data_IF_421962347772
#
_entry.id   IF_421962347772
#
_cell.length_a   1.000
_cell.length_b   1.000
_cell.length_c   1.000
_cell.angle_alpha   90.00
_cell.angle_beta   90.00
_cell.angle_gamma   90.00
#
_symmetry.space_group_name_H-M   'P 1'
#
loop_
_entity.id
_entity.type
_entity.pdbx_description
1 polymer ?
#
# COMPACT_ATOMS: atom_id res chain seq x y z
N UNK A 1 -23.57 10.92 7.27
CA UNK A 1 -22.71 11.11 8.01
C UNK A 1 -22.01 10.12 8.86
N UNK A 2 -20.80 9.57 8.68
CA UNK A 2 -20.13 8.92 9.87
C UNK A 2 -19.18 9.88 10.59
N UNK A 3 -19.97 8.96 11.71
CA UNK A 3 -18.91 9.79 13.26
C UNK A 3 -17.88 8.76 13.83
N UNK A 4 -16.67 8.58 14.34
CA UNK A 4 -15.70 8.51 14.38
C UNK A 4 -15.11 9.04 16.40
N UNK A 5 -15.32 8.60 16.86
CA UNK A 5 -14.63 8.56 18.01
C UNK A 5 -13.00 8.21 18.10
N UNK A 6 -12.40 8.95 18.34
CA UNK A 6 -10.95 8.97 18.57
C UNK A 6 -10.53 8.35 19.33
N UNK A 7 -9.52 7.38 19.93
CA UNK A 7 -9.08 6.87 21.05
C UNK A 7 -8.13 7.80 22.12
N UNK A 8 -8.35 7.57 22.81
CA UNK A 8 -6.83 8.56 23.88
C UNK A 8 -5.11 7.74 23.38
N UNK A 9 -4.30 8.91 23.11
CA UNK A 9 -3.51 7.88 22.34
C UNK A 9 -2.17 8.76 22.95
N UNK A 10 -1.37 7.35 23.76
CA UNK A 10 -0.06 7.09 24.21
C UNK A 10 0.93 7.51 23.41
N UNK A 11 1.50 5.91 22.85
CA UNK A 11 2.29 6.14 21.55
C UNK A 11 2.44 5.70 20.40
N UNK A 12 3.77 6.23 19.67
CA UNK A 12 3.09 6.89 18.25
C UNK A 12 2.82 5.68 17.38
N UNK A 13 3.53 4.30 17.39
CA UNK A 13 3.12 2.99 17.21
C UNK A 13 1.61 2.53 17.66
N UNK A 14 0.88 2.67 18.77
CA UNK A 14 -0.13 2.54 18.84
C UNK A 14 -1.18 3.82 18.24
N UNK A 15 -0.68 4.52 18.01
CA UNK A 15 -1.91 5.78 17.52
C UNK A 15 -1.63 5.29 15.73
N UNK A 16 -0.45 4.99 15.65
CA UNK A 16 -0.87 4.63 13.72
C UNK A 16 -1.76 3.62 13.12
N UNK A 17 -1.54 2.56 14.49
CA UNK A 17 -2.14 0.71 14.45
C UNK A 17 -3.71 1.41 15.32
N UNK A 18 -4.27 2.06 16.17
CA UNK A 18 -5.18 2.42 16.18
C UNK A 18 -6.26 3.47 15.18
N UNK A 19 -5.40 4.44 15.13
CA UNK A 19 -5.97 5.02 13.87
C UNK A 19 -6.40 4.77 12.33
N UNK A 20 -5.32 3.44 12.06
CA UNK A 20 -5.23 2.77 10.85
C UNK A 20 -6.81 1.35 10.81
N UNK A 21 -7.14 1.02 12.37
CA UNK A 21 -8.16 0.10 12.70
C UNK A 21 -9.67 1.63 12.37
N UNK A 22 -9.46 2.60 12.95
CA UNK A 22 -10.13 3.57 12.63
C UNK A 22 -10.77 4.09 11.63
N UNK A 23 -9.70 4.38 10.67
CA UNK A 23 -10.01 4.67 8.95
C UNK A 23 -10.51 3.20 8.09
N UNK A 24 -10.12 2.23 8.56
CA UNK A 24 -10.52 0.77 7.93
C UNK A 24 -11.72 0.50 8.01
N UNK A 25 -12.40 0.82 9.45
CA UNK A 25 -14.01 0.81 9.74
C UNK A 25 -14.73 1.63 8.97
N UNK A 26 -14.23 3.10 8.81
CA UNK A 26 -14.58 4.17 7.71
C UNK A 26 -14.86 3.40 6.25
N UNK A 27 -13.89 3.01 6.46
CA UNK A 27 -13.69 2.65 4.47
C UNK A 27 -14.79 1.65 3.83
N UNK A 28 -14.52 0.94 5.29
CA UNK A 28 -15.63 -0.18 4.96
C UNK A 28 -17.23 0.12 5.07
N UNK A 29 -17.46 0.79 5.48
CA UNK A 29 -18.79 1.16 5.57
C UNK A 29 -19.50 2.38 4.49
N UNK A 30 -18.22 2.82 4.32
CA UNK A 30 -18.19 4.23 2.66
C UNK A 30 -18.19 3.18 2.07
N UNK A 31 -17.71 1.73 1.50
CA UNK A 31 -17.66 1.08 0.36
C UNK A 31 -19.24 0.15 0.85
N UNK A 32 -19.83 0.19 1.93
CA UNK A 32 -20.56 -0.61 2.13
C UNK A 32 -22.31 0.19 1.47
N UNK A 33 -22.14 1.65 1.85
CA UNK A 33 -23.00 2.79 1.61
C UNK A 33 -22.87 3.10 0.23
N UNK A 34 -21.60 3.02 -0.62
CA UNK A 34 -21.68 2.64 -1.90
C UNK A 34 -21.86 1.73 -2.50
N UNK A 35 -22.23 0.36 -2.00
CA UNK A 35 -22.43 -0.92 -2.52
C UNK A 35 -24.13 -1.31 -2.45
N UNK A 36 -24.96 -0.68 -1.63
CA UNK A 36 -26.08 -0.91 -0.86
C UNK A 36 -26.77 -0.35 -2.15
N UNK A 37 -26.54 -0.04 -3.14
CA UNK A 37 -27.67 -0.49 -4.21
C UNK A 37 -28.10 -1.13 -4.82
N UNK A 38 -28.73 -2.32 -3.97
CA UNK A 38 -29.04 -3.41 -4.46
C UNK A 38 -30.16 -3.29 -5.51
N UNK A 39 -29.53 -3.97 -6.50
CA UNK A 39 -30.51 -4.66 -7.16
C UNK A 39 -32.11 -5.69 -7.07
N UNK A 40 -32.80 -4.57 -6.85
CA UNK A 40 -34.25 -5.24 -6.64
C UNK A 40 -34.54 -6.11 -7.25
N UNK A 41 -34.54 -7.82 -6.81
CA UNK A 41 -34.58 -8.97 -7.45
C UNK A 41 -36.23 -9.15 -7.38
N UNK A 42 -36.91 -7.87 -7.11
CA UNK A 42 -38.74 -7.85 -7.64
C UNK A 42 -38.78 -6.53 -8.00
N UNK A 43 -38.26 -7.28 -9.68
CA UNK A 43 -39.11 -6.08 -10.91
C UNK A 43 -40.60 -6.81 -10.85
N UNK A 44 -41.39 -6.30 -9.88
CA UNK A 44 -42.81 -5.72 -9.96
C UNK A 44 -42.61 -4.45 -11.06
N UNK A 45 -43.57 -4.62 -12.38
CA UNK A 45 -43.44 -3.69 -13.32
C UNK A 45 -44.34 -2.88 -13.01
N UNK A 46 -43.57 -1.63 -12.72
CA UNK A 46 -44.13 -0.19 -12.14
C UNK A 46 -43.32 0.97 -13.14
N UNK A 47 -43.80 1.56 -14.55
CA UNK A 47 -43.13 2.55 -14.90
C UNK A 47 -42.90 3.40 -14.09
N UNK A 48 -42.08 3.66 -13.52
CA UNK A 48 -41.69 4.64 -12.32
C UNK A 48 -39.92 5.18 -12.91
N UNK A 49 -40.36 6.18 -13.68
CA UNK A 49 -38.53 6.61 -14.07
C UNK A 49 -38.21 7.66 -12.91
N UNK A 50 -37.68 6.67 -11.90
CA UNK A 50 -37.14 7.66 -10.55
C UNK A 50 -35.63 7.38 -11.29
N UNK A 51 -34.83 8.38 -11.93
CA UNK A 51 -33.66 8.87 -11.78
C UNK A 51 -32.79 8.04 -10.62
N UNK A 52 -31.68 6.76 -11.29
CA UNK A 52 -31.06 6.08 -10.18
C UNK A 52 -30.47 7.60 -9.39
N UNK A 53 -30.50 7.85 -8.01
CA UNK A 53 -30.09 8.81 -7.60
C UNK A 53 -28.67 8.59 -7.38
N UNK A 54 -27.54 9.60 -7.95
CA UNK A 54 -26.43 9.57 -8.16
C UNK A 54 -25.44 9.61 -6.03
N UNK A 55 -25.32 7.97 -6.18
CA UNK A 55 -24.59 7.65 -5.04
C UNK A 55 -23.33 8.65 -4.66
N UNK A 56 -23.59 9.01 -3.55
CA UNK A 56 -22.34 9.93 -3.10
C UNK A 56 -20.80 9.58 -2.97
N UNK A 57 -20.07 9.29 -3.98
CA UNK A 57 -18.55 9.15 -4.15
C UNK A 57 -17.67 9.48 -3.33
N UNK A 58 -17.99 10.54 -2.39
CA UNK A 58 -17.22 12.07 -1.99
C UNK A 58 -17.18 11.43 -0.55
N UNK A 59 -15.99 11.26 0.15
CA UNK A 59 -15.98 10.75 1.94
C UNK A 59 -15.23 11.77 2.49
N UNK A 60 -16.32 12.70 3.20
CA UNK A 60 -15.13 13.79 3.90
C UNK A 60 -14.96 13.23 5.54
N UNK A 61 -13.08 13.41 5.28
CA UNK A 61 -12.58 13.25 6.83
C UNK A 61 -12.39 14.04 7.46
N UNK A 62 -12.42 13.53 8.66
CA UNK A 62 -12.33 14.69 9.72
C UNK A 62 -10.68 14.44 10.30
N UNK A 63 -9.50 14.51 10.17
CA UNK A 63 -7.94 14.23 11.21
C UNK A 63 -9.00 13.58 12.25
N UNK A 64 -8.21 12.64 12.87
CA UNK A 64 -9.40 11.97 14.14
C UNK A 64 -8.40 12.47 14.96
N UNK A 65 -6.99 12.34 14.86
CA UNK A 65 -6.30 12.97 16.11
C UNK A 65 -6.58 14.49 16.19
N UNK A 66 -7.25 15.36 16.13
CA UNK A 66 -7.48 16.71 16.08
C UNK A 66 -7.56 16.79 17.68
N UNK A 67 -6.60 17.30 18.62
CA UNK A 67 -7.25 17.53 20.02
C UNK A 67 -6.85 16.33 21.22
N UNK A 68 -6.32 15.25 20.62
CA UNK A 68 -5.79 13.77 21.72
C UNK A 68 -4.29 13.90 21.97
N UNK A 69 -3.48 14.90 21.78
CA UNK A 69 -1.96 15.16 21.74
C UNK A 69 -1.58 15.48 23.09
N UNK A 70 -1.14 14.60 23.81
CA UNK A 70 -0.64 15.33 25.09
C UNK A 70 0.93 15.50 24.71
N UNK A 71 1.41 14.96 23.49
CA UNK A 71 2.97 15.08 23.44
C UNK A 71 2.79 15.90 22.33
N UNK A 72 3.60 17.46 22.73
CA UNK A 72 4.10 18.21 21.21
C UNK A 72 4.80 17.79 20.48
N UNK A 73 5.76 17.12 20.90
CA UNK A 73 6.48 16.60 20.05
C UNK A 73 6.07 16.09 18.89
N UNK A 74 5.11 14.87 18.89
CA UNK A 74 4.42 14.21 18.12
C UNK A 74 2.84 15.18 17.29
N UNK A 75 3.16 16.92 17.53
CA UNK A 75 2.45 17.54 16.40
C UNK A 75 2.56 18.13 15.56
N UNK A 76 3.95 17.94 15.15
CA UNK A 76 4.69 18.69 14.23
C UNK A 76 4.89 17.24 13.15
N UNK A 77 4.73 16.04 13.21
CA UNK A 77 4.56 14.84 12.94
C UNK A 77 3.10 14.83 12.37
N UNK A 78 2.16 15.04 12.91
CA UNK A 78 0.73 14.82 12.66
C UNK A 78 0.33 14.49 11.30
N UNK A 79 0.36 15.68 10.03
CA UNK A 79 -0.09 15.09 8.94
C UNK A 79 0.86 13.75 8.46
N UNK A 80 1.91 13.28 8.60
CA UNK A 80 2.59 12.23 8.31
C UNK A 80 1.82 11.28 8.88
N UNK A 81 1.45 11.30 10.71
CA UNK A 81 0.75 10.12 10.95
C UNK A 81 -0.69 9.54 10.18
N UNK A 82 -1.48 10.73 10.20
CA UNK A 82 -2.37 10.76 9.61
C UNK A 82 -2.46 9.88 8.57
N UNK A 83 -1.53 10.64 7.52
CA UNK A 83 -1.32 9.81 5.90
C UNK A 83 -1.17 8.28 5.76
N UNK A 84 0.23 8.47 6.58
CA UNK A 84 0.31 7.17 7.02
C UNK A 84 -0.83 6.13 7.67
N UNK A 85 -1.47 6.64 8.41
CA UNK A 85 -2.67 5.73 9.04
C UNK A 85 -3.83 5.56 7.94
N UNK A 86 -4.28 6.48 6.92
CA UNK A 86 -4.72 6.06 5.88
C UNK A 86 -4.09 5.23 4.81
N UNK A 87 -3.25 5.09 4.21
CA UNK A 87 -2.64 4.77 3.45
C UNK A 87 -2.66 3.38 3.92
N UNK A 88 -1.99 2.98 5.18
CA UNK A 88 -2.19 1.46 5.27
C UNK A 88 -3.74 0.98 5.81
N UNK A 89 -4.86 1.78 6.23
CA UNK A 89 -5.85 1.55 6.28
C UNK A 89 -6.35 1.19 4.79
N UNK A 90 -6.13 2.03 3.83
CA UNK A 90 -6.86 1.65 2.65
C UNK A 90 -5.64 0.12 1.96
N UNK A 91 -4.57 -0.09 2.48
CA UNK A 91 -3.31 -1.06 1.59
C UNK A 91 -4.69 -2.56 2.59
N UNK A 92 -4.67 -2.03 3.81
CA UNK A 92 -5.93 -3.40 4.54
C UNK A 92 -6.64 -3.53 4.10
N UNK A 93 -7.78 -3.33 2.87
CA UNK A 93 -8.58 -3.31 2.67
C UNK A 93 -8.84 -4.30 1.84
N UNK A 94 -9.72 -5.35 1.80
CA UNK A 94 -9.98 -6.55 0.72
C UNK A 94 -10.22 -6.20 -0.84
N UNK A 95 -9.77 -6.33 -1.72
CA UNK A 95 -9.70 -6.16 -3.09
C UNK A 95 -10.12 -5.24 -3.42
N UNK A 96 -11.50 -6.09 -3.36
CA UNK A 96 -13.14 -5.93 -3.52
C UNK A 96 -13.02 -4.53 -3.45
N UNK A 97 -13.04 -3.95 -2.08
CA UNK A 97 -13.56 -2.91 -1.49
C UNK A 97 -12.70 -1.73 -1.88
N UNK A 98 -11.19 -2.05 -2.44
CA UNK A 98 -10.40 -1.25 -2.97
C UNK A 98 -10.83 -0.63 -3.90
N UNK A 99 -10.93 -1.65 -5.22
CA UNK A 99 -11.87 -1.28 -6.13
C UNK A 99 -13.11 -0.45 -6.11
N UNK A 100 -13.98 -0.68 -5.08
CA UNK A 100 -14.78 0.00 -4.78
C UNK A 100 -14.60 1.62 -4.58
N UNK A 101 -14.02 2.05 -4.17
CA UNK A 101 -13.04 3.02 -3.62
C UNK A 101 -12.18 3.87 -5.04
N UNK A 102 -11.64 2.86 -5.60
CA UNK A 102 -11.22 4.02 -7.19
C UNK A 102 -11.52 4.71 -7.84
N UNK A 103 -13.40 4.86 -8.18
CA UNK A 103 -13.71 6.23 -8.27
C UNK A 103 -14.19 6.98 -7.29
N UNK A 104 -14.08 7.02 -6.06
CA UNK A 104 -14.28 7.82 -4.74
C UNK A 104 -13.00 9.24 -4.45
N UNK A 105 -13.89 10.02 -4.26
CA UNK A 105 -13.14 11.25 -3.91
C UNK A 105 -12.94 11.24 -2.52
N UNK A 106 -11.36 11.31 -1.80
CA UNK A 106 -11.77 11.23 0.04
C UNK A 106 -11.24 12.61 0.11
N UNK A 107 -12.37 13.60 0.25
CA UNK A 107 -11.38 14.96 1.02
C UNK A 107 -11.37 14.72 2.50
N UNK A 108 -10.33 15.50 2.70
CA UNK A 108 -9.67 16.04 4.26
C UNK A 108 -9.67 17.29 4.51
N UNK A 109 -11.08 16.99 5.59
CA UNK A 109 -11.64 18.64 6.11
C UNK A 109 -10.69 19.07 7.56
N UNK A 110 -9.59 19.85 7.24
CA UNK A 110 -8.61 20.80 8.22
C UNK A 110 -9.73 21.72 8.82
N UNK A 111 -9.98 21.68 9.84
CA UNK A 111 -10.80 22.79 10.79
C UNK A 111 -10.20 23.55 11.19
N UNK A 112 -8.42 23.73 11.30
CA UNK A 112 -7.87 25.12 11.31
C UNK A 112 -6.62 25.31 10.12
N UNK A 113 -6.75 26.78 9.59
CA UNK A 113 -6.20 26.86 8.43
C UNK A 113 -4.22 27.21 9.18
N UNK A 114 -4.30 27.22 10.18
CA UNK A 114 -2.35 26.87 10.66
C UNK A 114 -2.02 25.75 10.75
N UNK A 115 -3.25 24.62 10.56
CA UNK A 115 -3.02 23.04 10.75
C UNK A 115 -2.77 22.73 9.24
N UNK A 116 -3.53 23.40 8.20
CA UNK A 116 -3.19 22.98 6.91
C UNK A 116 -1.81 22.34 6.15
N UNK A 117 -0.59 23.55 6.71
CA UNK A 117 0.28 23.28 6.02
C UNK A 117 0.98 21.78 6.31
N UNK A 118 1.19 21.10 7.77
CA UNK A 118 1.31 20.19 7.94
C UNK A 118 0.74 18.81 7.21
N UNK A 119 -0.57 18.86 7.25
CA UNK A 119 -1.61 17.85 5.97
C UNK A 119 -0.86 17.90 4.55
N UNK A 120 -1.04 19.35 3.84
CA UNK A 120 -0.41 19.70 2.86
C UNK A 120 0.65 19.32 2.21
N UNK A 121 1.68 19.58 3.29
CA UNK A 121 2.88 19.35 2.58
C UNK A 121 3.11 17.99 2.48
N UNK A 122 2.86 16.59 3.33
CA UNK A 122 2.58 15.80 2.81
C UNK A 122 2.31 14.72 2.22
N UNK A 123 1.05 15.41 1.22
CA UNK A 123 0.05 14.96 0.29
C UNK A 123 0.67 15.68 -0.92
N UNK A 124 1.90 16.14 -1.30
CA UNK A 124 2.81 16.59 -2.40
C UNK A 124 3.09 14.98 -3.11
N UNK A 125 2.33 14.44 -3.41
CA UNK A 125 2.31 13.48 -4.51
C UNK A 125 3.63 14.11 -5.80
N UNK A 126 4.95 13.58 -5.34
CA UNK A 126 5.39 14.55 -7.07
C UNK A 126 5.49 14.04 -8.04
N UNK A 127 4.99 14.56 -8.42
CA UNK A 127 4.42 14.08 -10.31
C UNK A 127 4.98 13.36 -11.07
N UNK A 128 6.65 13.66 -10.36
CA UNK A 128 7.66 12.45 -11.37
C UNK A 128 8.38 11.61 -10.56
N UNK A 129 7.61 10.97 -9.83
CA UNK A 129 8.23 10.07 -8.69
C UNK A 129 9.62 10.07 -7.69
N UNK A 130 9.33 9.33 -7.15
CA UNK A 130 10.18 9.41 -5.45
C UNK A 130 11.88 9.65 -6.08
N UNK A 131 12.58 10.61 -5.31
CA UNK A 131 13.92 10.96 -5.33
C UNK A 131 14.71 10.04 -4.17
N UNK A 132 15.65 9.35 -4.64
CA UNK A 132 15.91 8.15 -3.76
C UNK A 132 17.45 8.95 -3.11
N UNK A 133 17.44 8.71 -1.63
CA UNK A 133 18.76 8.92 -1.48
C UNK A 133 20.16 8.04 -1.67
N UNK A 134 21.38 8.50 -1.62
CA UNK A 134 22.62 8.13 -1.67
C UNK A 134 22.75 6.18 -1.68
N UNK A 135 21.35 5.89 -0.52
CA UNK A 135 21.61 4.21 -0.45
C UNK A 135 20.73 3.38 -1.40
N UNK A 136 20.15 4.19 -2.65
CA UNK A 136 19.47 4.26 -3.61
C UNK A 136 18.08 3.42 -2.84
N UNK A 137 17.43 4.20 -1.98
CA UNK A 137 16.45 3.20 -1.50
C UNK A 137 16.38 1.62 -0.87
N UNK A 138 17.68 1.56 -0.04
CA UNK A 138 18.25 0.27 0.43
C UNK A 138 17.86 0.44 1.89
N UNK A 139 17.30 -0.49 2.21
CA UNK A 139 16.86 -0.54 4.02
C UNK A 139 18.26 -1.01 4.39
N UNK A 140 18.32 0.09 5.69
CA UNK A 140 19.89 -0.45 6.73
C UNK A 140 19.78 -2.35 6.94
N UNK A 141 21.23 -2.84 6.74
CA UNK A 141 20.74 -3.58 7.44
C UNK A 141 20.97 -3.57 9.37
N UNK A 142 20.67 -4.59 10.00
CA UNK A 142 20.37 -4.18 11.26
C UNK A 142 21.82 -5.59 11.68
N UNK A 143 22.53 -5.09 12.30
CA UNK A 143 23.39 -6.19 12.98
C UNK A 143 24.03 -7.16 11.66
N UNK A 144 24.47 -6.40 10.81
CA UNK A 144 24.97 -6.92 9.10
C UNK A 144 24.10 -7.73 8.32
N UNK A 145 22.70 -7.89 8.85
CA UNK A 145 22.03 -8.50 7.85
C UNK A 145 20.74 -8.39 7.91
N UNK A 146 19.59 -8.74 6.88
CA UNK A 146 18.01 -8.16 6.90
C UNK A 146 16.68 -8.98 7.68
N UNK A 147 17.71 -9.79 8.79
CA UNK A 147 16.98 -10.73 9.58
C UNK A 147 15.67 -9.67 10.18
N UNK A 148 16.11 -8.36 10.81
CA UNK A 148 14.86 -7.63 11.10
C UNK A 148 13.55 -7.46 10.11
N UNK A 149 13.96 -7.27 8.56
CA UNK A 149 12.97 -7.29 7.64
C UNK A 149 11.88 -7.54 7.91
N UNK A 150 11.90 -9.21 8.62
CA UNK A 150 11.38 -10.27 8.86
C UNK A 150 10.93 -10.64 10.21
N UNK A 151 12.25 -10.90 10.81
CA UNK A 151 11.94 -11.38 12.65
C UNK A 151 11.32 -10.48 13.93
N UNK A 152 12.33 -8.68 13.00
CA UNK A 152 11.69 -7.80 14.55
C UNK A 152 10.43 -7.38 14.30
N UNK A 153 9.60 -7.37 15.64
CA UNK A 153 8.19 -6.48 15.40
C UNK A 153 8.03 -5.26 16.05
N UNK A 154 9.63 -4.67 16.76
CA UNK A 154 9.42 -3.49 17.19
C UNK A 154 8.84 -1.86 16.24
N UNK A 155 7.95 -1.39 17.20
CA UNK A 155 7.70 -0.19 16.80
C UNK A 155 8.98 0.31 14.96
N UNK A 156 9.87 0.67 15.71
CA UNK A 156 10.86 1.55 15.23
C UNK A 156 11.07 0.37 13.56
N UNK A 157 11.24 -0.61 13.72
CA UNK A 157 11.16 -1.33 12.88
C UNK A 157 10.33 -1.71 11.79
N UNK A 158 8.77 -1.64 12.36
CA UNK A 158 7.31 -1.55 11.62
C UNK A 158 7.50 -0.41 10.91
N UNK A 159 7.96 1.23 11.36
CA UNK A 159 8.19 2.30 10.82
C UNK A 159 9.03 2.29 9.64
N UNK A 160 10.16 1.64 9.88
CA UNK A 160 11.38 1.38 8.86
C UNK A 160 10.86 0.73 7.38
N UNK A 161 10.30 -0.35 7.78
CA UNK A 161 9.22 -1.34 6.60
C UNK A 161 8.64 -0.58 6.30
N UNK A 162 7.22 0.40 6.73
CA UNK A 162 6.38 1.14 6.17
C UNK A 162 6.72 2.36 5.56
N UNK A 163 8.15 2.68 5.55
CA UNK A 163 8.55 3.98 4.92
C UNK A 163 9.19 3.51 3.55
N UNK A 164 10.30 1.94 3.72
CA UNK A 164 10.48 1.13 1.90
C UNK A 164 8.92 0.88 1.61
N UNK A 165 8.11 0.29 1.91
CA UNK A 165 7.00 -0.15 1.73
C UNK A 165 6.17 1.03 0.61
N UNK A 166 6.28 2.43 1.26
CA UNK A 166 5.58 3.42 0.59
C UNK A 166 6.48 4.40 -0.05
N UNK A 167 7.87 4.18 -0.20
CA UNK A 167 8.69 4.08 -1.22
C UNK A 167 8.44 3.31 -2.49
N UNK A 168 8.06 2.31 -2.19
CA UNK A 168 8.19 1.07 -3.76
C UNK A 168 6.54 1.30 -4.03
N UNK A 169 5.89 1.69 -3.31
CA UNK A 169 4.49 2.04 -3.84
C UNK A 169 4.60 3.19 -4.32
N UNK A 170 4.95 4.06 -3.82
CA UNK A 170 5.01 5.38 -4.75
C UNK A 170 6.09 5.12 -6.50
N UNK A 171 6.84 4.83 -6.17
CA UNK A 171 8.05 4.40 -7.34
C UNK A 171 7.08 3.14 -8.72
N UNK A 172 6.32 2.23 -7.92
CA UNK A 172 5.34 1.77 -9.25
C UNK A 172 4.15 2.50 -9.39
N UNK A 173 3.69 3.43 -8.69
CA UNK A 173 2.21 4.46 -9.21
C UNK A 173 2.60 5.45 -9.81
N UNK A 174 3.99 5.86 -9.79
CA UNK A 174 4.78 7.12 -10.34
C UNK A 174 5.01 6.21 -12.10
N UNK A 175 4.92 5.04 -12.35
CA UNK A 175 5.99 4.03 -13.03
C UNK A 175 7.67 4.55 -13.23
N UNK A 176 8.10 4.83 -11.95
CA UNK A 176 9.24 5.27 -11.98
C UNK A 176 9.96 5.75 -10.83
N UNK A 177 11.25 6.00 -10.75
CA UNK A 177 11.61 7.26 -9.80
C UNK A 177 13.26 7.54 -10.27
N UNK A 178 13.76 8.44 -9.35
CA UNK A 178 15.57 8.95 -9.59
C UNK A 178 15.86 8.41 -8.55
N UNK A 179 17.37 8.50 -8.93
CA UNK A 179 18.16 8.20 -8.24
C UNK A 179 19.03 9.74 -7.65
N UNK A 180 19.40 9.44 -6.54
CA UNK A 180 20.15 11.02 -6.35
C UNK A 180 21.29 11.66 -7.17
N UNK A 181 21.56 11.20 -7.84
CA UNK A 181 22.16 11.81 -9.21
C UNK A 181 21.07 12.61 -10.02
N UNK A 182 19.89 12.51 -9.99
CA UNK A 182 18.37 12.75 -10.67
C UNK A 182 18.41 12.42 -11.86
N UNK A 183 18.94 10.70 -12.18
CA UNK A 183 18.86 10.32 -13.25
C UNK A 183 17.50 9.76 -12.93
N UNK A 184 16.67 9.32 -14.17
CA UNK A 184 15.28 8.75 -13.86
C UNK A 184 15.53 7.33 -14.43
N UNK A 185 14.33 6.82 -13.50
CA UNK A 185 14.63 5.46 -13.43
C UNK A 185 12.94 4.89 -14.21
N UNK A 186 12.96 4.21 -15.21
CA UNK A 186 11.34 3.60 -15.61
C UNK A 186 11.29 2.17 -15.59
N UNK A 187 10.00 1.70 -14.96
CA UNK A 187 9.29 0.67 -14.30
C UNK A 187 8.48 0.19 -16.01
N UNK A 188 9.14 0.46 -17.06
CA UNK A 188 8.61 0.03 -18.28
C UNK A 188 7.87 -1.04 -18.43
N UNK A 189 7.12 -2.24 -17.72
CA UNK A 189 7.08 -3.09 -17.88
C UNK A 189 5.64 -3.46 -16.95
N UNK A 190 5.60 -2.46 -16.11
CA UNK A 190 4.56 -2.90 -14.78
C UNK A 190 3.27 -3.46 -15.14
N UNK A 191 2.71 -2.66 -16.25
CA UNK A 191 1.33 -3.12 -17.29
C UNK A 191 1.40 -4.11 -17.50
N UNK A 192 2.31 -5.20 -18.05
CA UNK A 192 2.31 -5.82 -18.43
C UNK A 192 2.55 -7.26 -17.60
N UNK A 193 3.87 -7.10 -16.62
CA UNK A 193 3.39 -8.21 -15.37
C UNK A 193 2.17 -8.19 -14.99
N UNK A 194 1.44 -6.82 -14.39
CA UNK A 194 0.20 -7.45 -13.97
C UNK A 194 -0.37 -8.26 -14.69
N UNK A 195 -1.00 -7.90 -15.91
CA UNK A 195 -1.61 -8.36 -17.24
C UNK A 195 -1.35 -9.72 -17.52
N UNK A 196 -0.02 -10.30 -17.54
CA UNK A 196 0.48 -11.92 -17.53
C UNK A 196 0.54 -12.16 -16.14
N UNK A 197 -0.02 -11.91 -15.00
CA UNK A 197 0.17 -12.79 -13.66
C UNK A 197 -0.90 -13.49 -13.61
N UNK A 198 -1.02 -14.74 -13.76
CA UNK A 198 -1.77 -15.79 -13.59
C UNK A 198 -1.55 -16.09 -12.15
N UNK A 199 -2.72 -16.97 -11.54
CA UNK A 199 -3.47 -17.91 -10.60
C UNK A 199 -3.70 -19.01 -11.47
N UNK A 200 -2.31 -20.10 -10.64
CA UNK A 200 -2.46 -21.66 -11.02
C UNK A 200 -2.81 -22.32 -9.50
N UNK A 201 -3.95 -23.15 -9.92
CA UNK A 201 -4.72 -23.99 -8.83
C UNK A 201 -4.22 -25.28 -8.89
N UNK A 202 -4.42 -26.00 -7.51
CA UNK A 202 -3.35 -26.90 -7.37
C UNK A 202 -3.53 -28.29 -8.32
N UNK A 203 -4.97 -27.86 -8.41
CA UNK A 203 -5.09 -29.47 -9.89
C UNK A 203 -4.78 -28.80 -10.94
N UNK A 204 -4.41 -27.82 -10.88
CA UNK A 204 -3.86 -27.34 -12.44
C UNK A 204 -2.29 -27.54 -12.43
N UNK A 205 -1.53 -27.79 -12.00
CA UNK A 205 -0.05 -28.25 -11.89
C UNK A 205 -0.06 -29.56 -12.28
N UNK A 206 0.00 -29.73 -13.34
CA UNK A 206 0.74 -30.72 -14.27
C UNK A 206 1.95 -30.68 -13.91
N UNK A 207 2.71 -31.80 -13.52
CA UNK A 207 3.97 -31.92 -13.15
C UNK A 207 4.54 -32.77 -14.49
N UNK A 208 4.83 -32.24 -15.52
CA UNK A 208 5.03 -32.83 -16.81
C UNK A 208 6.97 -32.74 -16.30
N UNK A 209 7.63 -33.52 -15.72
CA UNK A 209 8.53 -33.92 -15.60
C UNK A 209 9.10 -34.58 -16.94
N UNK A 210 9.85 -33.42 -17.90
CA UNK A 210 9.60 -34.15 -19.19
C UNK A 210 10.36 -33.26 -20.00
N UNK A 211 11.05 -32.52 -20.02
CA UNK A 211 11.88 -31.83 -21.12
C UNK A 211 12.90 -32.21 -21.24
N UNK A 212 13.64 -32.22 -22.79
CA UNK A 212 15.01 -32.40 -23.09
C UNK A 212 16.18 -32.19 -21.85
N UNK A 213 16.43 -33.24 -21.66
CA UNK A 213 17.30 -33.28 -19.75
C UNK A 213 18.85 -32.30 -20.26
N UNK A 214 18.75 -31.10 -19.80
CA UNK A 214 19.69 -30.30 -19.36
C UNK A 214 20.64 -30.91 -18.16
N UNK A 215 21.74 -30.74 -17.88
CA UNK A 215 22.44 -30.84 -16.73
C UNK A 215 21.89 -29.50 -15.78
N UNK A 216 21.41 -29.94 -15.05
CA UNK A 216 20.69 -28.92 -13.81
C UNK A 216 22.12 -28.63 -12.87
N UNK A 217 22.70 -27.77 -12.52
CA UNK A 217 23.46 -27.42 -11.49
C UNK A 217 22.94 -27.25 -10.17
N UNK A 218 23.06 -27.38 -9.08
CA UNK A 218 23.01 -26.35 -7.78
C UNK A 218 23.93 -26.14 -7.07
N UNK A 219 23.78 -24.67 -7.11
CA UNK A 219 24.95 -24.00 -6.29
C UNK A 219 24.54 -23.44 -5.21
N UNK A 220 24.85 -23.27 -4.33
CA UNK A 220 24.62 -22.16 -3.52
C UNK A 220 25.45 -20.63 -2.99
N UNK A 221 24.88 -19.83 -3.16
CA UNK A 221 25.40 -18.67 -3.35
C UNK A 221 24.69 -17.66 -2.36
N UNK A 222 25.83 -16.76 -1.63
CA UNK A 222 25.72 -16.28 -0.56
C UNK A 222 24.88 -14.42 -1.36
N UNK A 223 24.17 -14.50 -0.83
CA UNK A 223 23.10 -12.91 -0.76
C UNK A 223 21.73 -13.06 -0.87
N UNK A 224 21.17 -12.16 -1.00
CA UNK A 224 19.32 -11.91 -1.23
C UNK A 224 19.44 -12.40 -2.85
N UNK A 225 17.48 -12.92 -2.39
CA UNK A 225 17.16 -13.64 -3.81
C UNK A 225 17.01 -12.26 -4.88
N UNK A 226 17.20 -11.51 -4.43
CA UNK A 226 17.13 -10.35 -5.90
C UNK A 226 18.63 -10.27 -6.67
N UNK A 227 20.04 -9.95 -5.47
CA UNK A 227 21.09 -9.95 -5.89
C UNK A 227 21.67 -10.89 -6.51
N UNK A 228 21.08 -12.32 -6.45
CA UNK A 228 21.40 -13.59 -6.97
C UNK A 228 20.76 -13.40 -8.57
N UNK A 229 19.22 -12.86 -8.47
CA UNK A 229 18.31 -13.09 -10.06
C UNK A 229 18.98 -11.75 -10.57
N UNK A 230 19.42 -10.54 -10.25
CA UNK A 230 20.30 -9.69 -10.77
C UNK A 230 21.51 -9.90 -11.97
N UNK A 231 22.12 -10.65 -10.72
CA UNK A 231 23.46 -11.29 -11.31
C UNK A 231 23.97 -12.35 -12.46
N UNK A 232 22.65 -13.19 -12.50
CA UNK A 232 21.94 -14.35 -13.26
C UNK A 232 21.51 -13.98 -14.78
N UNK A 233 20.61 -12.39 -14.08
CA UNK A 233 20.05 -11.55 -15.11
C UNK A 233 21.39 -10.64 -16.43
N UNK A 234 22.22 -10.20 -15.46
CA UNK A 234 23.52 -9.35 -15.99
C UNK A 234 24.05 -10.36 -16.96
N UNK A 235 24.15 -11.55 -17.21
CA UNK A 235 24.46 -12.71 -17.69
C UNK A 235 24.44 -13.32 -18.65
N UNK A 236 22.93 -12.42 -18.52
CA UNK A 236 21.75 -12.82 -20.36
C UNK A 236 20.66 -14.08 -19.65
N UNK A 237 20.91 -14.44 -18.24
CA UNK A 237 19.92 -15.37 -17.87
C UNK A 237 18.95 -15.08 -17.42
N UNK A 238 17.86 -15.90 -17.77
CA UNK A 238 16.28 -15.93 -17.39
C UNK A 238 16.57 -16.61 -16.04
N UNK A 239 16.36 -15.97 -15.12
CA UNK A 239 16.11 -16.01 -13.40
C UNK A 239 14.75 -16.24 -13.16
N UNK A 240 14.17 -17.24 -12.35
CA UNK A 240 12.75 -17.86 -11.88
C UNK A 240 12.97 -17.32 -10.18
N UNK A 241 12.57 -16.44 -9.64
CA UNK A 241 12.65 -16.38 -8.04
C UNK A 241 11.53 -16.96 -7.31
N UNK A 242 12.02 -17.42 -6.45
CA UNK A 242 10.84 -18.15 -5.46
C UNK A 242 10.59 -17.38 -4.29
N UNK A 243 9.35 -16.79 -4.64
CA UNK A 243 9.00 -16.10 -3.03
C UNK A 243 8.35 -17.38 -1.77
N UNK A 244 8.59 -17.06 -0.62
CA UNK A 244 8.03 -17.13 0.56
C UNK A 244 7.00 -16.71 0.57
N UNK A 245 6.13 -16.52 0.17
CA UNK A 245 4.86 -16.14 0.22
C UNK A 245 3.85 -16.17 1.50
N UNK A 246 3.12 -15.31 2.13
CA UNK A 246 2.27 -15.15 3.08
C UNK A 246 0.62 -15.77 2.47
N UNK A 247 0.06 -17.07 2.96
CA UNK A 247 -0.91 -17.31 2.56
C UNK A 247 -2.10 -16.78 3.49
N UNK A 248 -1.84 -15.97 3.53
CA UNK A 248 -3.68 -15.11 4.16
C UNK A 248 -4.17 -14.28 2.89
N UNK A 249 -5.53 -14.73 2.70
CA UNK A 249 -6.06 -13.94 2.20
C UNK A 249 -6.97 -13.33 2.30
#
# INVERSE_FOLDING_TARGET
VIHAACPALHDLDQRINDLTEAYAAIFVEFCRALGSSEPSNNKVWTNSTSSAADTPKVLRLIPLSEGLLENKRLNAQMGRVFWTSVAVALERLPLALQRQLEDATIEVCISRASELPAFSETLRVVPRGHQLGSDCGRVTPKNGNYEWVRKNNSPSDRMERLAASSMTMQAVYCEGYYLSNGRAVELKHVAAMVANTTVLRACEVNAELGGAGHETSLRFSPGTVMEVAEALASKGQMAAAVNAASAYL
#
